data_IF_408933122418
#
_entry.id   IF_408933122418
#
_cell.length_a   1.000
_cell.length_b   1.000
_cell.length_c   1.000
_cell.angle_alpha   90.00
_cell.angle_beta   90.00
_cell.angle_gamma   90.00
#
_symmetry.space_group_name_H-M   'P 1'
#
loop_
_entity.id
_entity.type
_entity.pdbx_description
1 polymer ?
#
# COMPACT_ATOMS: atom_id res chain seq x y z
N UNK A 1 61.06 31.49 26.47
CA UNK A 1 61.59 31.22 24.92
C UNK A 1 60.87 29.94 24.41
N UNK A 2 60.21 29.87 23.40
CA UNK A 2 60.20 28.41 22.58
C UNK A 2 59.85 27.02 23.22
N UNK A 3 58.43 26.26 22.98
CA UNK A 3 58.14 26.21 21.62
C UNK A 3 56.60 25.16 22.41
N UNK A 4 55.61 25.06 21.30
CA UNK A 4 54.83 24.17 21.06
C UNK A 4 55.74 22.78 20.39
N UNK A 5 54.72 22.16 21.20
CA UNK A 5 54.32 20.39 20.52
C UNK A 5 52.96 19.90 20.97
N UNK A 6 52.32 20.68 19.76
CA UNK A 6 50.66 19.82 19.45
C UNK A 6 51.26 18.34 19.00
N UNK A 7 51.16 17.26 19.59
CA UNK A 7 51.10 15.91 18.94
C UNK A 7 49.56 15.87 18.77
N UNK A 8 49.67 16.66 17.56
CA UNK A 8 48.65 15.54 15.91
C UNK A 8 48.82 14.72 15.92
N UNK A 9 48.45 13.39 16.45
CA UNK A 9 47.97 12.13 16.31
C UNK A 9 47.84 11.90 14.48
N UNK A 10 49.25 11.67 13.90
CA UNK A 10 48.77 11.31 12.39
C UNK A 10 47.58 9.99 12.62
N UNK A 11 46.38 10.02 12.28
CA UNK A 11 45.33 9.01 12.14
C UNK A 11 46.70 8.52 10.60
N UNK A 12 47.17 7.09 10.61
CA UNK A 12 47.65 6.36 9.36
C UNK A 12 46.72 6.09 8.83
N UNK A 13 46.43 6.54 7.61
CA UNK A 13 45.72 6.11 6.53
C UNK A 13 46.50 4.69 6.42
N UNK A 14 45.90 3.90 6.80
CA UNK A 14 45.78 2.23 6.48
C UNK A 14 45.06 2.26 4.51
N UNK A 15 46.49 1.75 3.63
CA UNK A 15 46.22 1.91 2.36
C UNK A 15 44.93 0.71 2.00
N UNK A 16 44.18 1.77 1.75
CA UNK A 16 42.68 0.99 1.44
C UNK A 16 43.24 -0.05 0.17
N UNK A 17 42.93 -1.24 0.00
CA UNK A 17 43.13 -2.07 -1.36
C UNK A 17 41.23 -1.98 -1.49
N UNK A 18 41.08 -1.63 -2.77
CA UNK A 18 39.63 -1.80 -3.32
C UNK A 18 39.45 -3.02 -3.60
N UNK A 19 38.70 -3.53 -2.88
CA UNK A 19 38.41 -4.90 -3.01
C UNK A 19 36.90 -4.85 -4.42
N UNK A 20 37.14 -5.75 -5.15
CA UNK A 20 36.16 -5.81 -6.17
C UNK A 20 35.07 -6.13 -5.65
N UNK A 21 33.47 -5.34 -5.52
CA UNK A 21 32.83 -5.73 -5.32
C UNK A 21 32.32 -6.96 -5.54
N UNK A 22 32.59 -7.92 -6.56
CA UNK A 22 32.15 -9.54 -6.06
C UNK A 22 32.65 -10.52 -4.61
N UNK A 23 33.88 -9.75 -4.52
CA UNK A 23 34.67 -10.26 -3.11
C UNK A 23 33.54 -10.01 -2.14
N UNK A 24 33.17 -8.71 -1.96
CA UNK A 24 32.22 -8.07 -1.20
C UNK A 24 31.06 -8.26 -0.86
N UNK A 25 30.26 -8.64 -1.49
CA UNK A 25 29.13 -9.08 -1.82
C UNK A 25 29.41 -10.55 -1.47
N UNK A 26 30.23 -11.33 -1.54
CA UNK A 26 30.07 -12.67 -1.28
C UNK A 26 30.48 -12.64 0.70
N UNK A 27 31.84 -12.03 0.81
CA UNK A 27 31.82 -11.94 2.30
C UNK A 27 30.31 -11.13 3.19
N UNK A 28 29.76 -10.69 2.75
CA UNK A 28 28.46 -9.81 2.84
C UNK A 28 27.17 -11.77 3.54
N UNK A 29 27.25 -12.15 1.71
CA UNK A 29 26.63 -13.74 1.85
C UNK A 29 26.97 -14.33 2.99
N UNK A 30 28.48 -14.44 3.25
CA UNK A 30 28.36 -15.93 4.73
C UNK A 30 28.66 -14.91 5.52
N UNK A 31 28.10 -13.48 6.09
CA UNK A 31 28.44 -13.02 7.25
C UNK A 31 29.54 -13.04 8.02
N UNK A 32 30.78 -12.80 7.39
CA UNK A 32 31.81 -12.89 7.56
C UNK A 32 32.54 -11.49 7.40
N UNK A 33 31.61 -10.78 6.65
CA UNK A 33 32.43 -9.29 6.54
C UNK A 33 32.91 -8.18 7.85
N UNK A 34 33.16 -6.93 7.58
CA UNK A 34 33.41 -6.10 8.48
C UNK A 34 32.76 -5.08 8.25
N UNK A 35 32.83 -4.15 9.38
CA UNK A 35 32.19 -2.52 9.04
C UNK A 35 32.86 -1.83 8.07
N UNK A 36 34.03 -1.78 7.56
CA UNK A 36 34.56 -1.41 6.73
C UNK A 36 34.41 -1.62 5.16
N UNK A 37 33.73 -3.12 5.18
CA UNK A 37 33.39 -3.60 3.88
C UNK A 37 32.09 -2.83 3.84
N UNK A 38 31.16 -3.45 4.64
CA UNK A 38 29.94 -2.86 4.65
C UNK A 38 29.41 -1.43 3.83
N UNK A 39 30.53 -0.26 4.66
CA UNK A 39 30.11 0.98 4.17
C UNK A 39 30.77 1.29 2.94
N UNK A 40 31.87 0.42 2.04
CA UNK A 40 32.37 0.12 0.55
C UNK A 40 30.90 -0.46 -0.35
N UNK A 41 30.34 -1.13 0.17
CA UNK A 41 29.07 -1.60 -0.18
C UNK A 41 28.04 -0.74 -0.55
N UNK A 42 27.85 -0.21 0.74
CA UNK A 42 26.79 1.02 0.07
C UNK A 42 27.26 1.82 -0.41
N UNK A 43 28.33 2.27 -0.60
CA UNK A 43 29.17 3.15 -1.34
C UNK A 43 28.72 2.69 -2.79
N UNK A 44 29.40 1.72 -3.15
CA UNK A 44 28.71 1.17 -4.66
C UNK A 44 27.50 1.61 -4.86
N UNK A 45 26.31 0.54 -3.62
CA UNK A 45 24.99 1.28 -3.88
C UNK A 45 24.45 2.64 -4.48
N UNK A 46 24.94 3.48 -3.56
CA UNK A 46 24.85 4.33 -4.08
C UNK A 46 25.05 5.74 -5.28
N UNK A 47 26.48 4.64 -5.73
CA UNK A 47 27.15 5.25 -7.12
C UNK A 47 26.05 4.24 -8.01
N UNK A 48 25.61 3.54 -7.59
CA UNK A 48 24.20 2.52 -8.69
C UNK A 48 25.16 1.95 -9.59
N UNK A 49 26.48 1.23 -8.96
CA UNK A 49 26.88 -0.31 -9.36
C UNK A 49 25.80 -1.19 -9.51
N UNK A 50 25.66 -2.14 -10.55
CA UNK A 50 24.50 -2.62 -10.84
C UNK A 50 24.98 -4.25 -10.41
N UNK A 51 25.82 -4.43 -9.90
CA UNK A 51 25.82 -5.65 -8.86
C UNK A 51 25.67 -5.62 -8.14
N UNK A 52 25.95 -4.56 -7.27
CA UNK A 52 25.62 -4.04 -5.73
C UNK A 52 24.41 -3.43 -5.09
N UNK A 53 23.75 -3.05 -6.21
CA UNK A 53 22.16 -2.97 -6.55
C UNK A 53 21.83 -4.18 -6.38
N UNK A 54 21.84 -5.16 -7.31
CA UNK A 54 20.73 -6.02 -7.81
C UNK A 54 20.83 -7.08 -6.34
N UNK A 55 22.46 -7.06 -5.48
CA UNK A 55 22.67 -8.06 -4.82
C UNK A 55 21.91 -7.47 -3.78
N UNK A 56 22.20 -6.21 -3.65
CA UNK A 56 21.44 -5.33 -2.37
C UNK A 56 19.15 -5.85 -2.69
N UNK A 57 19.18 -5.45 -3.58
CA UNK A 57 17.95 -5.91 -3.80
C UNK A 57 17.89 -7.40 -3.42
N UNK A 58 18.20 -8.37 -4.30
CA UNK A 58 17.65 -9.48 -4.42
C UNK A 58 18.58 -10.58 -3.29
N UNK A 59 19.82 -10.62 -2.82
CA UNK A 59 20.13 -11.41 -1.70
C UNK A 59 19.90 -11.06 -0.38
N UNK A 60 20.37 -9.73 -0.33
CA UNK A 60 20.38 -9.00 0.92
C UNK A 60 19.10 -8.59 1.58
N UNK A 61 18.34 -7.99 0.78
CA UNK A 61 16.88 -7.97 1.26
C UNK A 61 15.56 -8.37 1.73
N UNK A 62 16.08 -9.73 0.95
CA UNK A 62 14.77 -10.31 0.80
C UNK A 62 14.61 -11.24 1.90
N UNK A 63 15.65 -11.60 2.90
CA UNK A 63 15.75 -11.97 4.28
C UNK A 63 14.96 -11.34 5.22
N UNK A 64 15.68 -9.78 4.82
CA UNK A 64 14.90 -8.87 5.88
C UNK A 64 12.91 -9.00 5.67
N UNK A 65 12.91 -8.87 4.52
CA UNK A 65 10.86 -8.43 4.04
C UNK A 65 10.75 -10.26 4.24
N UNK A 66 11.16 -11.31 4.16
CA UNK A 66 10.57 -12.57 4.42
C UNK A 66 10.22 -12.10 6.03
N UNK A 67 11.28 -11.95 6.86
CA UNK A 67 10.94 -11.47 8.20
C UNK A 67 9.76 -10.48 8.73
N UNK A 68 9.54 -9.70 7.96
CA UNK A 68 8.80 -8.34 8.10
C UNK A 68 7.66 -9.32 7.67
N UNK A 69 7.29 -9.89 6.32
CA UNK A 69 6.14 -10.11 6.19
C UNK A 69 5.47 -11.38 7.26
N UNK A 70 6.52 -12.29 7.24
CA UNK A 70 5.80 -13.62 7.91
C UNK A 70 5.57 -13.05 9.57
N UNK A 71 6.27 -12.23 10.15
CA UNK A 71 6.34 -12.33 11.71
C UNK A 71 6.16 -10.92 12.18
N UNK A 72 5.84 -9.95 11.42
CA UNK A 72 5.43 -8.31 11.80
C UNK A 72 3.69 -8.48 11.06
N UNK A 73 3.97 -8.33 9.89
CA UNK A 73 2.22 -8.31 9.37
C UNK A 73 1.47 -9.34 8.72
N UNK A 74 2.27 -10.42 9.17
CA UNK A 74 1.70 -11.80 9.17
C UNK A 74 0.82 -12.53 8.10
N UNK A 75 0.94 -11.98 6.57
CA UNK A 75 0.77 -11.83 5.93
C UNK A 75 0.63 -13.59 5.16
N UNK A 76 -1.06 -13.89 4.70
CA UNK A 76 -0.39 -14.97 4.30
C UNK A 76 -0.07 -15.48 2.95
N UNK A 77 -0.02 -16.71 2.71
CA UNK A 77 1.25 -17.29 1.05
C UNK A 77 -0.33 -17.14 -0.20
N UNK A 78 -0.14 -16.46 -0.96
CA UNK A 78 -0.94 -16.57 -2.25
C UNK A 78 -0.77 -17.57 -2.93
N UNK A 79 -1.31 -18.25 -2.20
CA UNK A 79 -1.01 -19.99 -3.12
C UNK A 79 -1.42 -20.16 -4.19
N UNK A 80 -2.32 -19.24 -4.46
CA UNK A 80 -3.46 -19.40 -6.42
C UNK A 80 -1.83 -19.06 -7.41
N UNK A 81 -0.95 -18.08 -6.87
CA UNK A 81 -0.06 -17.96 -7.77
C UNK A 81 1.66 -18.55 -7.30
N UNK A 82 1.93 -19.14 -6.14
CA UNK A 82 3.11 -19.54 -5.30
C UNK A 82 4.18 -18.65 -5.22
N UNK A 83 3.42 -17.23 -4.97
CA UNK A 83 4.24 -16.21 -4.42
C UNK A 83 4.53 -15.93 -2.85
N UNK A 84 5.36 -16.01 -2.49
CA UNK A 84 6.15 -15.70 -1.38
C UNK A 84 5.31 -14.56 -0.91
N UNK A 85 4.59 -13.89 0.28
CA UNK A 85 4.37 -12.76 1.09
C UNK A 85 5.20 -12.08 0.67
N UNK A 86 6.20 -11.76 0.97
CA UNK A 86 7.32 -10.45 0.87
C UNK A 86 7.47 -9.73 -0.35
N UNK A 87 6.82 -10.44 -1.51
CA UNK A 87 6.46 -9.95 -2.82
C UNK A 87 6.62 -8.87 -2.79
N UNK A 88 4.77 -8.49 -1.95
CA UNK A 88 3.71 -7.42 -2.18
C UNK A 88 4.69 -6.17 -1.51
N UNK A 89 5.83 -6.27 -0.56
CA UNK A 89 6.32 -5.37 0.14
C UNK A 89 7.43 -4.72 -0.66
N UNK A 90 7.91 -5.20 -1.42
CA UNK A 90 9.36 -5.01 -2.59
C UNK A 90 9.02 -3.52 -2.75
N UNK A 91 8.15 -3.17 -3.58
CA UNK A 91 7.96 -1.65 -3.93
C UNK A 91 7.58 -0.57 -3.26
N UNK A 92 7.19 -0.86 -1.39
CA UNK A 92 6.73 -0.03 -0.67
C UNK A 92 7.88 0.14 -0.08
N UNK A 93 8.61 -0.94 0.21
CA UNK A 93 10.04 -0.88 1.65
C UNK A 93 11.25 -0.12 -0.03
N UNK A 94 11.22 -0.34 -1.29
CA UNK A 94 12.41 0.37 -2.04
C UNK A 94 12.03 2.00 -1.89
N UNK A 95 10.82 2.17 -1.91
CA UNK A 95 10.29 3.90 -1.98
C UNK A 95 10.96 3.94 -0.58
N UNK A 96 10.84 3.38 0.63
CA UNK A 96 11.36 3.84 2.04
C UNK A 96 13.01 3.87 1.89
N UNK A 97 13.77 2.97 1.64
CA UNK A 97 15.40 2.89 1.51
C UNK A 97 15.71 4.02 0.47
N UNK A 98 15.03 4.24 -0.78
CA UNK A 98 15.39 5.44 -1.54
C UNK A 98 14.35 6.65 -1.14
N UNK A 99 15.00 7.48 -2.24
CA UNK A 99 14.04 9.02 -2.09
C UNK A 99 13.14 8.79 -3.43
N UNK A 100 11.53 9.11 -3.17
CA UNK A 100 10.99 9.11 -4.47
C UNK A 100 11.63 9.54 -5.56
N UNK A 101 11.63 9.43 -6.77
CA UNK A 101 11.78 9.18 -8.47
C UNK A 101 11.14 10.85 -8.42
N UNK A 102 11.74 12.07 -8.28
CA UNK A 102 11.37 13.26 -8.97
C UNK A 102 11.56 13.53 -10.27
N UNK A 103 10.80 13.31 -11.30
CA UNK A 103 10.48 13.02 -12.47
C UNK A 103 10.51 15.17 -12.42
N UNK A 104 10.94 15.93 -12.33
CA UNK A 104 10.89 17.59 -12.47
C UNK A 104 11.54 17.67 -13.57
N UNK A 105 10.27 18.37 -14.47
CA UNK A 105 10.49 18.98 -15.71
C UNK A 105 11.87 19.45 -15.98
N UNK A 106 13.26 19.02 -16.44
CA UNK A 106 14.78 19.60 -16.23
C UNK A 106 15.51 18.79 -14.99
N UNK A 107 15.42 17.52 -14.31
CA UNK A 107 16.54 17.07 -13.18
C UNK A 107 16.66 16.10 -14.45
N UNK A 108 17.96 15.95 -14.75
CA UNK A 108 19.14 14.96 -15.44
C UNK A 108 19.67 14.03 -14.62
N UNK A 109 18.74 13.68 -13.38
CA UNK A 109 19.18 12.54 -12.67
C UNK A 109 18.01 10.97 -12.63
N UNK A 110 18.17 10.71 -14.16
CA UNK A 110 17.85 9.36 -14.36
C UNK A 110 18.17 7.98 -13.06
N UNK A 111 19.03 7.89 -12.33
CA UNK A 111 19.98 7.37 -11.24
C UNK A 111 19.05 6.92 -10.12
N UNK A 112 18.48 6.51 -9.59
CA UNK A 112 17.88 6.25 -8.22
C UNK A 112 18.66 6.92 -7.11
N UNK A 113 17.80 7.17 -6.21
CA UNK A 113 18.88 8.00 -4.81
C UNK A 113 18.62 6.86 -4.21
N UNK A 114 19.86 6.64 -2.94
CA UNK A 114 19.55 5.46 -2.19
C UNK A 114 19.65 6.51 -0.48
N UNK A 115 18.66 6.93 -0.60
CA UNK A 115 18.95 7.97 0.83
C UNK A 115 19.13 7.39 2.04
N UNK A 116 18.41 6.06 2.33
CA UNK A 116 18.75 5.78 4.17
C UNK A 116 19.71 4.87 4.22
N UNK A 117 20.35 4.62 2.86
CA UNK A 117 21.53 4.03 3.11
C UNK A 117 23.07 5.11 2.85
N UNK A 118 22.76 5.91 2.52
CA UNK A 118 23.94 6.86 2.85
C UNK A 118 23.85 7.85 4.24
N UNK A 119 22.86 7.52 4.92
CA UNK A 119 22.76 8.01 6.36
C UNK A 119 23.45 6.77 7.14
N UNK A 120 23.78 5.56 6.44
CA UNK A 120 24.36 4.78 7.52
C UNK A 120 26.49 4.88 7.48
N UNK A 121 26.56 5.00 8.77
CA UNK A 121 28.05 5.02 9.08
C UNK A 121 28.54 4.31 9.95
N UNK A 122 28.26 3.17 9.88
CA UNK A 122 28.93 1.99 11.25
C UNK A 122 28.94 2.64 12.19
N UNK A 123 28.33 3.59 13.24
CA UNK A 123 28.36 4.20 14.26
C UNK A 123 28.53 2.49 15.70
N UNK A 124 29.22 2.53 16.36
CA UNK A 124 29.24 2.11 17.24
C UNK A 124 29.29 0.56 16.89
N UNK A 125 29.94 0.34 15.59
CA UNK A 125 30.33 -1.19 15.19
C UNK A 125 28.84 -2.04 14.62
N UNK A 126 28.08 -0.79 14.46
CA UNK A 126 26.69 -1.44 13.96
C UNK A 126 27.45 -2.28 12.33
N UNK A 127 26.80 -3.33 12.06
CA UNK A 127 26.51 -3.83 10.62
C UNK A 127 25.25 -3.45 9.91
N UNK A 128 25.82 -2.90 8.86
CA UNK A 128 24.87 -2.90 7.60
C UNK A 128 23.68 -3.51 7.62
N UNK A 129 23.55 -4.95 7.99
CA UNK A 129 22.13 -5.92 7.87
C UNK A 129 21.64 -5.38 9.27
N UNK A 130 21.95 -4.82 10.43
CA UNK A 130 21.48 -4.71 11.61
C UNK A 130 20.49 -3.02 11.36
N UNK A 131 21.95 -2.63 10.56
CA UNK A 131 20.93 -1.09 10.48
C UNK A 131 19.32 -1.11 9.35
N UNK A 132 19.83 -2.01 8.27
CA UNK A 132 18.65 -1.72 7.23
C UNK A 132 17.57 -2.83 7.84
N UNK A 133 17.69 -3.60 8.39
CA UNK A 133 16.68 -4.25 9.25
C UNK A 133 16.43 -3.62 10.39
N UNK A 134 16.55 -3.01 10.88
CA UNK A 134 15.89 -2.01 11.96
C UNK A 134 15.14 -0.61 11.95
N UNK A 135 15.79 0.07 10.70
CA UNK A 135 14.76 0.72 10.19
C UNK A 135 13.67 0.64 9.27
N UNK A 136 13.73 -0.78 8.61
CA UNK A 136 13.16 -1.55 7.54
C UNK A 136 11.42 -1.82 8.97
N UNK A 137 11.82 -2.79 9.78
CA UNK A 137 11.24 -2.97 10.88
C UNK A 137 10.51 -2.20 11.50
N UNK A 138 10.89 -1.03 11.42
CA UNK A 138 10.33 0.34 12.56
C UNK A 138 9.42 1.32 11.26
N UNK A 139 9.81 0.86 10.12
CA UNK A 139 8.72 1.50 8.90
C UNK A 139 7.63 0.99 8.87
N UNK A 140 7.70 -0.61 8.16
CA UNK A 140 6.63 -1.71 8.12
C UNK A 140 5.88 -1.42 9.69
N UNK A 141 6.48 -1.77 10.70
CA UNK A 141 5.32 -1.73 12.17
C UNK A 141 4.72 -0.46 12.39
N UNK A 142 5.27 0.59 11.79
CA UNK A 142 4.01 1.98 11.80
C UNK A 142 2.84 2.30 10.73
N UNK A 143 3.54 1.61 9.62
CA UNK A 143 2.28 1.66 8.55
C UNK A 143 1.65 0.18 8.33
N UNK A 144 1.51 -0.43 9.74
CA UNK A 144 1.07 -1.88 9.42
C UNK A 144 -0.61 -1.75 9.45
N UNK A 145 -1.07 -1.02 9.48
CA UNK A 145 -2.47 -1.13 9.34
C UNK A 145 -2.82 -0.83 7.54
N UNK A 146 -1.73 -0.02 7.03
CA UNK A 146 -1.54 -0.19 5.38
C UNK A 146 -1.76 -0.95 4.47
N UNK A 147 -0.81 -2.08 5.39
CA UNK A 147 -0.24 -3.42 4.91
C UNK A 147 -1.27 -4.63 4.94
N UNK A 148 -1.87 -4.44 6.45
CA UNK A 148 -2.91 -5.91 6.76
C UNK A 148 -4.35 -5.30 5.98
N UNK A 149 -4.57 -4.11 6.06
CA UNK A 149 -5.90 -3.88 5.78
C UNK A 149 -5.90 -3.77 3.81
N UNK A 150 -4.59 -3.99 2.88
CA UNK A 150 -4.60 -4.12 1.39
C UNK A 150 -5.53 -5.10 0.91
N UNK A 151 -5.85 -6.54 1.75
CA UNK A 151 -6.51 -7.46 1.34
C UNK A 151 -7.76 -6.77 1.50
N UNK A 152 -8.31 -5.89 2.11
CA UNK A 152 -10.47 -5.08 2.40
C UNK A 152 -9.78 -4.56 0.80
N UNK A 153 -8.58 -3.99 0.48
CA UNK A 153 -8.64 -2.98 -0.60
C UNK A 153 -8.95 -3.86 -1.98
N UNK A 154 -9.20 -5.04 -1.75
CA UNK A 154 -10.16 -5.72 -3.00
C UNK A 154 -11.03 -4.53 -3.56
N UNK A 155 -11.55 -3.98 -2.27
CA UNK A 155 -12.44 -2.90 -2.63
C UNK A 155 -11.51 -1.40 -3.42
N UNK A 156 -10.97 -0.95 -3.16
CA UNK A 156 -9.69 -0.32 -4.28
C UNK A 156 -9.95 -0.35 -6.16
N UNK A 157 -10.05 -1.56 -6.46
CA UNK A 157 -10.30 -2.23 -7.36
C UNK A 157 -11.98 -1.70 -8.50
N UNK A 158 -11.94 -1.75 -6.90
CA UNK A 158 -13.90 -1.06 -6.98
C UNK A 158 -13.78 0.57 -7.45
N UNK A 159 -13.10 1.24 -6.15
CA UNK A 159 -12.68 2.71 -6.36
C UNK A 159 -12.21 3.23 -7.42
N UNK A 160 -11.68 2.76 -8.24
CA UNK A 160 -10.84 3.03 -9.58
C UNK A 160 -11.60 2.54 -10.86
N UNK A 161 -11.95 1.67 -10.80
CA UNK A 161 -13.29 1.62 -11.97
C UNK A 161 -14.15 2.82 -11.89
N UNK A 162 -14.05 3.59 -13.26
CA UNK A 162 -14.90 4.59 -13.33
C UNK A 162 -16.46 3.64 -13.67
N UNK A 163 -16.80 3.89 -12.50
CA UNK A 163 -18.45 3.13 -12.77
C UNK A 163 -18.88 3.85 -13.73
N UNK A 164 -18.96 4.77 -14.45
CA UNK A 164 -19.93 5.10 -15.51
C UNK A 164 -19.73 3.87 -16.63
N UNK A 165 -18.41 2.99 -16.62
CA UNK A 165 -18.16 1.69 -17.39
C UNK A 165 -19.28 0.86 -16.93
N UNK A 166 -19.20 0.94 -15.60
CA UNK A 166 -19.62 -0.03 -14.58
C UNK A 166 -21.34 -0.33 -15.01
N UNK A 167 -22.46 0.52 -15.69
CA UNK A 167 -23.65 0.44 -15.47
C UNK A 167 -24.06 1.50 -17.09
N UNK A 168 -22.99 1.74 -17.73
CA UNK A 168 -23.23 1.62 -19.43
C UNK A 168 -23.58 0.67 -19.74
N UNK A 169 -24.31 -0.18 -20.08
CA UNK A 169 -24.33 -1.27 -21.22
C UNK A 169 -24.34 -0.66 -22.88
N UNK A 170 -23.73 0.48 -22.77
CA UNK A 170 -23.78 1.30 -24.33
C UNK A 170 -22.91 1.59 -25.20
N UNK A 171 -21.31 1.05 -24.16
CA UNK A 171 -19.98 1.07 -24.47
C UNK A 171 -19.66 -0.42 -24.45
N UNK A 172 -20.09 -1.23 -25.43
CA UNK A 172 -19.91 -2.21 -25.93
C UNK A 172 -18.50 -1.88 -26.70
N UNK A 173 -17.28 -1.31 -26.54
CA UNK A 173 -16.18 -0.47 -27.46
C UNK A 173 -16.14 -2.11 -28.14
N UNK A 174 -15.89 -2.09 -29.70
CA UNK A 174 -15.37 -3.48 -30.93
C UNK A 174 -14.15 -3.79 -30.12
N UNK A 175 -13.21 -3.08 -29.71
CA UNK A 175 -11.99 -3.27 -28.80
C UNK A 175 -11.88 -4.03 -27.64
N UNK A 176 -13.02 -4.18 -27.37
CA UNK A 176 -13.04 -5.41 -26.07
C UNK A 176 -12.98 -6.46 -25.63
N UNK A 177 -12.07 -7.12 -24.92
CA UNK A 177 -12.09 -8.17 -24.98
C UNK A 177 -12.92 -9.09 -24.21
N UNK A 178 -12.92 -10.23 -24.93
CA UNK A 178 -14.18 -11.42 -24.17
C UNK A 178 -14.14 -11.49 -22.89
N UNK A 179 -13.09 -11.56 -22.02
CA UNK A 179 -12.80 -11.50 -20.54
C UNK A 179 -13.28 -10.29 -20.14
N UNK A 180 -13.23 -8.93 -20.35
CA UNK A 180 -13.89 -7.56 -19.65
C UNK A 180 -15.10 -7.68 -20.51
N UNK A 181 -15.89 -7.89 -21.68
CA UNK A 181 -17.04 -7.96 -21.90
C UNK A 181 -17.97 -9.08 -20.40
N UNK A 182 -16.82 -10.48 -20.38
CA UNK A 182 -17.75 -11.11 -18.75
C UNK A 182 -17.77 -10.39 -17.84
N UNK A 183 -16.52 -9.60 -17.47
CA UNK A 183 -16.67 -9.03 -16.60
C UNK A 183 -17.55 -8.08 -15.64
N UNK A 184 -17.85 -7.52 -17.30
CA UNK A 184 -18.94 -6.39 -17.37
C UNK A 184 -19.94 -6.87 -17.10
N UNK A 185 -20.50 -7.59 -17.76
CA UNK A 185 -22.01 -8.57 -17.73
C UNK A 185 -22.11 -9.13 -16.39
N UNK A 186 -21.06 -9.87 -15.67
CA UNK A 186 -21.02 -10.08 -14.47
C UNK A 186 -21.41 -9.15 -12.98
N UNK A 187 -20.29 -7.78 -13.24
CA UNK A 187 -20.85 -6.30 -12.57
C UNK A 187 -22.29 -6.05 -12.70
N UNK A 188 -23.09 -5.69 -14.06
CA UNK A 188 -24.24 -5.37 -14.01
C UNK A 188 -24.89 -6.87 -13.38
N UNK A 189 -24.91 -7.76 -13.62
CA UNK A 189 -25.82 -9.02 -12.88
C UNK A 189 -25.92 -8.90 -11.05
N UNK A 190 -24.57 -8.92 -10.44
CA UNK A 190 -23.82 -8.04 -9.44
C UNK A 190 -24.74 -6.85 -8.45
N UNK A 191 -24.68 -5.90 -9.15
CA UNK A 191 -25.89 -4.69 -9.57
C UNK A 191 -26.75 -4.76 -9.16
N UNK A 192 -28.00 -5.80 -10.25
CA UNK A 192 -29.04 -6.25 -10.11
C UNK A 192 -29.45 -7.46 -9.15
N UNK A 193 -28.90 -7.77 -8.36
CA UNK A 193 -28.99 -8.35 -7.29
C UNK A 193 -28.75 -7.86 -5.81
N UNK A 194 -28.43 -6.41 -5.86
CA UNK A 194 -28.58 -5.98 -4.70
C UNK A 194 -29.85 -5.37 -4.31
N UNK A 195 -29.68 -4.82 -3.26
CA UNK A 195 -31.43 -4.31 -2.45
C UNK A 195 -31.48 -2.63 -3.02
N UNK A 196 -32.43 -2.60 -3.58
CA UNK A 196 -33.01 -1.25 -3.39
C UNK A 196 -32.06 0.04 -3.24
N UNK A 197 -32.32 0.02 -1.22
CA UNK A 197 -31.07 0.81 -0.44
C UNK A 197 -29.66 0.92 -1.24
N UNK A 198 -29.26 -0.12 -1.31
CA UNK A 198 -27.54 -0.40 -2.20
C UNK A 198 -27.55 0.04 -3.49
N UNK A 199 -28.83 -0.72 -4.13
CA UNK A 199 -28.50 0.49 -5.86
C UNK A 199 -28.65 1.69 -5.95
N UNK A 200 -29.64 2.17 -5.28
CA UNK A 200 -29.69 3.63 -5.52
C UNK A 200 -28.75 4.41 -4.54
N UNK A 201 -27.72 4.05 -3.69
CA UNK A 201 -27.08 4.77 -3.15
C UNK A 201 -25.67 4.82 -4.12
N UNK A 202 -25.28 3.51 -4.81
CA UNK A 202 -24.57 3.29 -5.94
C UNK A 202 -24.34 4.24 -7.25
N UNK A 203 -25.84 4.17 -7.18
CA UNK A 203 -26.67 5.54 -8.62
C UNK A 203 -26.07 6.56 -8.02
N UNK A 204 -26.26 7.24 -7.30
CA UNK A 204 -26.82 8.71 -6.45
C UNK A 204 -25.10 8.80 -6.41
N UNK A 205 -23.95 8.47 -5.64
CA UNK A 205 -23.23 8.48 -5.19
C UNK A 205 -21.15 8.05 -6.03
N UNK A 206 -21.92 7.53 -7.07
CA UNK A 206 -20.69 6.58 -7.22
C UNK A 206 -20.89 6.71 -9.00
N UNK A 207 -22.54 6.60 -8.94
CA UNK A 207 -22.34 6.75 -11.15
C UNK A 207 -22.72 8.31 -11.64
N UNK A 208 -23.40 9.15 -10.53
CA UNK A 208 -23.80 10.28 -10.62
C UNK A 208 -23.11 11.09 -10.28
N UNK A 209 -21.69 10.57 -9.76
CA UNK A 209 -20.63 11.42 -8.81
C UNK A 209 -21.60 12.50 -7.74
N UNK A 210 -22.80 12.60 -7.23
CA UNK A 210 -23.40 13.54 -7.04
C UNK A 210 -22.90 13.86 -5.04
N UNK A 211 -22.40 15.40 -5.08
CA UNK A 211 -21.47 15.78 -4.10
C UNK A 211 -22.47 15.27 -2.74
N UNK A 212 -21.43 14.80 -1.44
CA UNK A 212 -22.69 14.29 -0.20
C UNK A 212 -23.92 15.16 0.54
N UNK A 213 -23.84 16.56 -0.12
CA UNK A 213 -25.03 17.30 0.75
C UNK A 213 -26.50 17.18 -0.15
N UNK A 214 -26.19 16.83 -1.44
CA UNK A 214 -27.42 16.58 -2.36
C UNK A 214 -27.83 14.88 -2.05
N UNK A 215 -26.68 14.22 -2.41
CA UNK A 215 -27.20 12.72 -1.98
C UNK A 215 -27.67 12.62 -0.39
N UNK A 216 -27.05 13.20 0.63
CA UNK A 216 -27.47 12.70 1.74
C UNK A 216 -28.91 13.26 1.54
N UNK A 217 -29.95 14.14 1.12
CA UNK A 217 -31.50 14.21 1.21
C UNK A 217 -32.06 13.75 0.47
N UNK A 218 -31.68 12.53 -0.85
CA UNK A 218 -31.86 11.41 -1.16
C UNK A 218 -32.17 10.05 -0.67
N UNK A 219 -30.51 10.06 -0.24
CA UNK A 219 -30.53 8.92 0.65
C UNK A 219 -30.42 8.27 2.56
N UNK A 220 -31.16 9.91 2.76
CA UNK A 220 -31.36 9.73 4.23
C UNK A 220 -32.29 8.60 5.20
N UNK A 221 -33.04 8.63 3.70
CA UNK A 221 -34.42 8.07 4.21
C UNK A 221 -33.90 6.08 4.29
N UNK A 222 -32.78 5.82 4.09
CA UNK A 222 -32.31 4.66 4.17
C UNK A 222 -30.94 4.69 6.04
N UNK A 223 -31.36 6.02 6.02
CA UNK A 223 -30.16 5.82 7.81
C UNK A 223 -31.13 5.79 8.59
N UNK A 224 -30.72 4.31 9.72
CA UNK A 224 -31.50 4.20 10.91
C UNK A 224 -30.53 4.19 12.08
N UNK A 225 -30.04 5.13 12.83
CA UNK A 225 -28.99 5.83 13.34
C UNK A 225 -29.54 5.40 14.92
N UNK A 226 -28.64 4.76 15.71
CA UNK A 226 -29.01 4.42 16.99
C UNK A 226 -28.76 5.74 17.94
N UNK A 227 -28.73 6.81 16.98
CA UNK A 227 -28.13 7.75 18.59
C UNK A 227 -27.21 7.60 19.51
N UNK A 228 -26.85 9.36 20.20
CA UNK A 228 -25.87 9.07 21.03
C UNK A 228 -26.85 8.98 22.00
N UNK A 229 -28.09 8.18 22.32
CA UNK A 229 -28.89 8.58 23.70
C UNK A 229 -29.54 7.07 23.25
N UNK A 230 -29.73 6.66 24.24
CA UNK A 230 -30.35 4.71 24.49
C UNK A 230 -31.81 5.11 24.24
N UNK A 231 -32.66 5.99 24.32
CA UNK A 231 -33.78 6.40 24.17
C UNK A 231 -34.33 6.64 22.48
N UNK A 232 -33.24 6.67 21.89
CA UNK A 232 -33.45 6.59 20.04
C UNK A 232 -33.51 5.30 19.74
N UNK A 233 -33.11 4.18 20.51
CA UNK A 233 -33.86 2.76 20.02
C UNK A 233 -35.26 2.71 19.90
N UNK A 234 -35.65 3.19 21.15
CA UNK A 234 -37.05 3.09 20.79
C UNK A 234 -37.94 4.50 20.34
N UNK A 235 -37.16 5.18 19.07
CA UNK A 235 -38.16 5.98 18.26
C UNK A 235 -38.44 5.35 17.19
N UNK A 236 -39.09 5.87 16.74
CA UNK A 236 -40.19 5.73 15.41
C UNK A 236 -39.26 6.29 14.29
N UNK A 237 -39.45 5.84 12.80
CA UNK A 237 -38.09 5.96 11.86
C UNK A 237 -38.49 7.32 11.62
N UNK A 238 -39.70 8.18 11.93
CA UNK A 238 -40.09 9.81 11.25
C UNK A 238 -38.81 10.77 12.71
N UNK A 239 -39.18 10.02 13.95
CA UNK A 239 -38.73 10.63 15.12
C UNK A 239 -36.97 10.80 14.96
N UNK A 240 -36.49 9.64 14.32
CA UNK A 240 -34.69 9.90 13.94
C UNK A 240 -34.82 10.44 12.91
N UNK A 241 -35.23 10.25 11.71
CA UNK A 241 -35.23 11.32 10.72
C UNK A 241 -35.53 13.05 11.37
N UNK A 242 -36.53 12.80 11.78
CA UNK A 242 -36.41 14.40 12.99
C UNK A 242 -34.90 14.69 13.39
N UNK A 243 -34.78 14.16 13.92
CA UNK A 243 -33.56 14.28 15.00
C UNK A 243 -32.11 14.46 14.79
N UNK A 244 -32.55 13.91 12.81
CA UNK A 244 -30.99 13.80 11.67
C UNK A 244 -31.06 14.71 11.37
N UNK A 245 -31.88 16.01 11.56
CA UNK A 245 -32.42 16.96 10.85
C UNK A 245 -31.41 18.21 11.86
N UNK A 246 -32.38 18.18 13.09
CA UNK A 246 -31.94 19.03 14.50
C UNK A 246 -30.65 18.49 15.01
N UNK A 247 -30.05 17.67 14.98
CA UNK A 247 -28.93 17.45 15.72
C UNK A 247 -27.75 17.09 15.12
N UNK A 248 -28.21 16.66 13.91
CA UNK A 248 -26.67 16.19 12.96
C UNK A 248 -26.19 16.83 12.34
N UNK A 249 -24.88 17.48 12.73
CA UNK A 249 -23.30 18.12 11.94
C UNK A 249 -23.23 17.70 10.96
N UNK A 250 -22.93 18.87 9.57
CA UNK A 250 -22.91 18.77 8.36
C UNK A 250 -21.51 17.33 8.37
N UNK A 251 -20.53 17.00 9.12
CA UNK A 251 -19.58 16.24 9.23
C UNK A 251 -20.02 14.85 9.47
N UNK A 252 -20.82 14.82 10.43
CA UNK A 252 -21.93 13.74 10.68
C UNK A 252 -22.63 13.43 9.55
N UNK A 253 -23.33 14.02 8.77
CA UNK A 253 -24.18 13.71 7.37
C UNK A 253 -23.18 13.18 6.21
N UNK A 254 -21.81 13.79 6.20
CA UNK A 254 -21.35 13.12 5.07
C UNK A 254 -20.93 12.01 5.42
N UNK A 255 -20.35 12.14 6.64
CA UNK A 255 -19.93 10.62 7.01
C UNK A 255 -20.83 9.32 7.35
N UNK A 256 -21.73 9.45 8.07
CA UNK A 256 -23.01 8.67 7.31
C UNK A 256 -23.23 8.29 6.15
N UNK A 257 -22.85 8.97 5.02
CA UNK A 257 -23.53 8.79 3.61
C UNK A 257 -21.95 7.62 3.22
N UNK A 258 -20.86 8.67 3.20
CA UNK A 258 -19.92 7.71 3.06
C UNK A 258 -20.00 5.85 3.40
N UNK A 259 -20.52 6.17 4.57
CA UNK A 259 -20.77 4.95 5.04
C UNK A 259 -21.63 4.03 4.59
N UNK A 260 -22.94 4.78 4.23
CA UNK A 260 -23.83 3.99 2.94
C UNK A 260 -23.27 3.82 1.96
N UNK A 261 -22.25 4.53 1.02
CA UNK A 261 -21.09 4.13 -0.25
C UNK A 261 -19.96 2.92 0.12
N UNK A 262 -19.25 2.55 1.22
CA UNK A 262 -18.76 2.01 1.34
C UNK A 262 -19.59 0.25 1.57
N UNK A 263 -20.76 0.60 2.27
CA UNK A 263 -21.54 -0.71 2.16
C UNK A 263 -21.57 -1.05 1.24
N UNK A 264 -22.94 -0.05 0.45
CA UNK A 264 -23.04 -0.77 -1.07
C UNK A 264 -21.83 -1.10 -1.91
N UNK A 265 -20.62 -0.80 -1.48
CA UNK A 265 -19.67 -0.83 -2.58
C UNK A 265 -19.38 -2.08 -1.86
N UNK A 266 -18.80 -2.91 -0.77
CA UNK A 266 -18.78 -3.93 -0.53
C UNK A 266 -19.77 -4.96 -0.35
N UNK A 267 -21.06 -4.92 -0.32
CA UNK A 267 -21.97 -5.72 -1.07
C UNK A 267 -22.01 -6.44 -2.49
N UNK A 268 -21.63 -5.11 -3.57
CA UNK A 268 -21.19 -5.04 -4.53
C UNK A 268 -20.41 -5.98 -5.03
N UNK A 269 -19.41 -5.77 -4.50
CA UNK A 269 -17.79 -6.86 -4.33
C UNK A 269 -18.59 -8.44 -4.06
N UNK A 270 -18.76 -8.59 -2.88
CA UNK A 270 -19.31 -9.62 -2.56
C UNK A 270 -20.52 -10.70 -3.62
N UNK A 271 -21.18 -10.34 -4.20
CA UNK A 271 -21.85 -10.66 -5.17
C UNK A 271 -21.35 -10.32 -5.95
N UNK A 272 -20.37 -9.64 -6.78
CA UNK A 272 -19.48 -10.31 -7.98
C UNK A 272 -18.60 -11.04 -7.88
N UNK A 273 -18.03 -11.50 -6.66
CA UNK A 273 -16.90 -12.33 -6.45
C UNK A 273 -17.79 -14.13 -6.12
N UNK A 274 -18.78 -13.68 -5.39
CA UNK A 274 -20.00 -14.85 -5.75
C UNK A 274 -20.37 -15.37 -7.27
N UNK A 275 -20.73 -14.31 -8.05
CA UNK A 275 -20.68 -14.73 -9.36
C UNK A 275 -19.53 -15.50 -10.11
N UNK A 276 -18.84 -14.84 -10.28
CA UNK A 276 -17.32 -15.13 -10.23
C UNK A 276 -16.79 -16.74 -10.07
N UNK A 277 -17.03 -17.16 -8.60
CA UNK A 277 -16.94 -18.78 -8.01
C UNK A 277 -17.60 -19.70 -8.84
N UNK A 278 -19.54 -19.12 -8.79
CA UNK A 278 -20.06 -19.82 -9.48
C UNK A 278 -19.88 -20.75 -11.29
N UNK A 279 -19.12 -19.32 -11.93
CA UNK A 279 -18.85 -19.45 -13.70
C UNK A 279 -17.72 -20.42 -13.49
N UNK A 280 -16.54 -20.43 -12.56
CA UNK A 280 -15.39 -21.35 -12.55
C UNK A 280 -15.93 -22.99 -11.96
N UNK A 281 -16.49 -23.05 -11.01
CA UNK A 281 -17.14 -24.03 -10.57
C UNK A 281 -17.80 -25.30 -11.69
N UNK A 282 -18.09 -23.96 -12.84
CA UNK A 282 -19.61 -24.78 -13.80
C UNK A 282 -18.25 -24.69 -14.95
N UNK A 283 -17.54 -24.96 -15.00
CA UNK A 283 -16.43 -24.73 -16.52
C UNK A 283 -15.30 -25.89 -16.39
N UNK A 284 -15.28 -26.68 -15.17
CA UNK A 284 -14.33 -27.77 -14.48
C UNK A 284 -15.63 -29.32 -14.76
#
# INVERSE_FOLDING_TARGET
MLKDKDKKEKKEEVPVVDLPVAEICAHLRDREGSVGEDLRFVRYIIENEPMAVRYFMDEFSVPILRYIANNVLCMEDDSEYGKEPYVQLVGAYYLFIGEPFELSEGSKSEKPRWYKLSLYKGEGKARLYTYVFRIALRYFCRNEDDFVNKEKNAGELLENVDYEVLLGCDLVDEEMSDEEIAALRRAHKAFDLLREKDQEVLRVMVMEKTHWSKAFDLLRKYLDPLGPKKAWQSWSFEEKQAAIDQYWTPKQKQDAISLLKIRAISHLTERYNELKRKEHEKKK
#
